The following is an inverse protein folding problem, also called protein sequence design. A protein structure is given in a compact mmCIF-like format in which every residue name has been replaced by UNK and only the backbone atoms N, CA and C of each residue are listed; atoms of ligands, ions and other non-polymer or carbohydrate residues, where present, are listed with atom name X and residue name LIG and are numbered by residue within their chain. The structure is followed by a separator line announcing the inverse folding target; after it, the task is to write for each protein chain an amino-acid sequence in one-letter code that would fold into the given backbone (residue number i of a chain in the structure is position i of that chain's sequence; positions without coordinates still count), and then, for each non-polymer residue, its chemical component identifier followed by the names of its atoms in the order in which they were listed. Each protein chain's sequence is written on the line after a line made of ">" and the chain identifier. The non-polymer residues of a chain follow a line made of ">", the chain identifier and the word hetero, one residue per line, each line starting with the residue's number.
data_IF_153182882500
#
_entry.id   IF_153182882500
#
_cell.length_a   1.000
_cell.length_b   1.000
_cell.length_c   1.000
_cell.angle_alpha   90.00
_cell.angle_beta   90.00
_cell.angle_gamma   90.00
#
_symmetry.space_group_name_H-M   'P 1'
#
loop_
_entity.id
_entity.type
_entity.pdbx_description
1 polymer ?
#
# COMPACT_ATOMS: atom_id res chain seq x y z
N UNK A 1 4.31 -7.04 -10.67
CA UNK A 1 3.95 -5.79 -10.59
C UNK A 1 2.79 -4.96 -10.31
N UNK A 2 3.56 -3.76 -9.74
CA UNK A 2 2.40 -2.64 -9.41
C UNK A 2 2.23 -1.62 -9.61
N UNK A 3 0.90 -1.59 -10.48
CA UNK A 3 0.75 -0.09 -11.07
C UNK A 3 -0.51 0.68 -10.17
N UNK A 4 0.22 2.09 -9.60
CA UNK A 4 -0.22 2.68 -8.84
C UNK A 4 -0.63 4.23 -9.53
N UNK A 5 -1.46 4.74 -9.20
CA UNK A 5 -1.63 6.42 -9.48
C UNK A 5 -0.51 7.27 -8.75
N UNK A 6 -0.23 8.05 -9.47
CA UNK A 6 0.30 9.06 -8.67
C UNK A 6 -0.11 9.73 -7.61
N UNK A 7 -1.30 10.06 -7.64
CA UNK A 7 -2.38 10.37 -6.30
C UNK A 7 -1.91 9.50 -5.47
N UNK A 8 -2.43 8.34 -5.51
CA UNK A 8 -1.90 7.50 -4.19
C UNK A 8 -0.56 7.37 -3.40
N UNK A 9 0.53 7.74 -4.43
CA UNK A 9 1.95 7.24 -3.95
C UNK A 9 1.86 8.79 -2.99
N UNK A 10 1.28 9.52 -3.30
CA UNK A 10 1.70 11.32 -3.42
C UNK A 10 1.39 11.20 -1.90
N UNK A 11 -0.16 10.11 -1.66
CA UNK A 11 -0.85 10.08 -0.31
C UNK A 11 -0.02 9.31 0.82
N UNK A 12 -0.04 8.20 -0.24
CA UNK A 12 1.12 7.29 0.93
C UNK A 12 2.30 8.30 1.92
N UNK A 13 3.02 8.81 0.86
CA UNK A 13 4.32 9.92 1.60
C UNK A 13 3.82 10.52 2.12
N UNK A 14 2.75 11.40 2.09
CA UNK A 14 2.44 12.70 3.13
C UNK A 14 1.78 12.07 4.37
N UNK A 15 1.36 10.79 4.28
CA UNK A 15 0.79 10.17 5.28
C UNK A 15 2.16 9.98 5.97
N UNK A 16 2.85 9.02 5.70
CA UNK A 16 3.95 8.76 6.08
C UNK A 16 4.71 10.20 6.85
N UNK A 17 5.31 11.01 6.14
CA UNK A 17 5.46 12.11 6.95
C UNK A 17 4.85 13.10 7.83
N UNK A 18 3.57 12.79 8.01
CA UNK A 18 2.93 13.27 9.04
C UNK A 18 3.12 12.48 10.32
N UNK A 19 3.35 11.32 10.25
CA UNK A 19 3.10 10.60 11.18
C UNK A 19 4.55 10.54 11.91
N UNK A 20 5.96 10.50 10.75
CA UNK A 20 7.00 10.43 11.05
C UNK A 20 7.17 11.21 12.44
N UNK A 21 8.02 10.80 13.68
CA UNK A 21 8.91 9.70 13.38
C UNK A 21 8.03 7.73 13.88
N UNK A 22 6.95 8.15 13.94
CA UNK A 22 6.07 6.57 13.99
C UNK A 22 5.75 6.35 12.51
N UNK A 23 5.89 4.72 12.55
CA UNK A 23 5.22 4.54 11.67
C UNK A 23 4.14 4.55 11.06
N UNK A 24 4.04 4.78 9.85
CA UNK A 24 2.32 5.02 9.32
C UNK A 24 1.81 3.71 8.69
N UNK A 25 0.69 3.66 8.85
CA UNK A 25 -0.14 2.26 7.55
C UNK A 25 -1.38 2.56 7.11
N UNK A 26 -1.54 1.39 6.43
CA UNK A 26 -3.15 1.77 6.02
C UNK A 26 -3.11 1.13 4.34
N UNK A 27 -4.29 0.85 4.07
CA UNK A 27 -4.92 -0.24 2.94
C UNK A 27 -5.30 0.94 1.85
N UNK A 28 -5.13 0.42 0.62
CA UNK A 28 -5.43 0.68 -0.70
C UNK A 28 -6.56 -0.19 -1.16
N UNK A 29 -7.98 0.09 -1.15
CA UNK A 29 -8.60 -0.64 -1.21
C UNK A 29 -9.29 -0.65 -2.70
N UNK A 30 -9.46 -1.59 -3.49
CA UNK A 30 -9.77 -1.45 -5.25
C UNK A 30 -11.15 -2.69 -4.82
N UNK A 31 -11.41 -3.07 -6.48
CA UNK A 31 -12.50 -4.12 -7.11
C UNK A 31 -11.98 -4.63 -6.49
N UNK A 32 -12.75 -6.31 -6.10
CA UNK A 32 -12.46 -7.05 -6.19
C UNK A 32 -12.98 -8.53 -7.45
N UNK A 33 -12.28 -7.51 -8.74
CA UNK A 33 -12.86 -8.25 -9.90
C UNK A 33 -11.46 -8.42 -10.76
N UNK A 34 -10.68 -8.60 -10.45
CA UNK A 34 -9.37 -8.91 -10.96
C UNK A 34 -8.57 -8.62 -11.43
N UNK A 35 -8.82 -7.13 -11.65
CA UNK A 35 -8.26 -5.84 -12.23
C UNK A 35 -6.85 -5.44 -11.55
N UNK A 36 -6.80 -6.37 -10.38
CA UNK A 36 -6.11 -5.79 -9.23
C UNK A 36 -5.41 -4.03 -9.13
N UNK A 37 -6.87 -3.16 -9.37
CA UNK A 37 -6.22 -1.82 -8.89
C UNK A 37 -6.30 -1.06 -7.80
N UNK A 38 -5.64 -0.51 -7.66
CA UNK A 38 -5.65 0.38 -6.25
C UNK A 38 -6.19 1.78 -5.99
N UNK A 39 -7.49 1.83 -5.85
CA UNK A 39 -8.17 2.80 -5.95
C UNK A 39 -9.07 3.85 -4.98
N UNK A 40 -8.71 3.33 -3.64
CA UNK A 40 -9.85 3.92 -2.42
C UNK A 40 -8.14 3.68 -1.39
N UNK A 41 -7.81 4.94 -1.13
CA UNK A 41 -6.94 5.59 -0.05
C UNK A 41 -7.60 5.02 1.23
N UNK A 42 -7.25 4.10 2.27
CA UNK A 42 -7.48 4.20 3.92
C UNK A 42 -6.53 4.42 4.90
N UNK A 43 -6.22 5.48 5.18
CA UNK A 43 -5.48 5.73 6.08
C UNK A 43 -5.79 5.26 6.93
N UNK A 44 -4.63 4.49 8.27
CA UNK A 44 -5.53 3.98 9.39
C UNK A 44 -4.41 4.17 10.09
N UNK A 45 -4.80 4.12 11.64
CA UNK A 45 -4.20 4.48 12.87
C UNK A 45 -3.04 3.31 13.26
N UNK A 46 -1.99 3.69 13.46
CA UNK A 46 -1.04 2.59 14.06
C UNK A 46 -0.85 2.75 15.63
N UNK A 47 -1.60 1.44 15.59
CA UNK A 47 -2.14 1.67 17.29
C UNK A 47 -1.31 1.37 18.25
N UNK A 48 0.32 0.85 17.56
CA UNK A 48 1.40 0.87 18.72
C UNK A 48 2.20 1.79 18.90
N UNK A 49 1.52 2.94 18.00
CA UNK A 49 2.32 4.49 18.09
C UNK A 49 4.14 4.27 18.06
N UNK A 50 4.34 3.20 17.41
CA UNK A 50 6.09 3.22 17.46
C UNK A 50 6.85 3.50 16.59
N UNK A 51 8.16 3.45 16.32
CA UNK A 51 8.95 4.29 15.41
C UNK A 51 9.19 2.89 14.49
N UNK A 52 9.34 1.67 14.99
CA UNK A 52 9.74 0.35 14.68
C UNK A 52 8.51 -0.36 14.27
N UNK A 53 7.65 -0.32 14.27
CA UNK A 53 6.13 -1.43 14.32
C UNK A 53 5.42 -0.36 14.15
N UNK A 54 4.23 -1.69 13.19
CA UNK A 54 2.88 -0.72 12.96
C UNK A 54 1.80 -1.69 13.44
N UNK A 55 0.64 -1.61 13.97
CA UNK A 55 -0.52 -2.40 14.29
C UNK A 55 -1.81 -1.50 13.91
N UNK A 56 -2.32 -2.47 12.73
CA UNK A 56 -3.66 -1.47 12.73
C UNK A 56 -4.89 -1.89 14.27
N UNK A 57 -5.36 -0.99 14.55
CA UNK A 57 -6.28 -0.58 15.44
C UNK A 57 -7.59 -1.79 15.17
N UNK A 58 -7.73 -2.96 16.05
CA UNK A 58 -8.69 -3.67 15.68
C UNK A 58 -9.84 -3.34 15.30
N UNK A 59 -10.91 -2.38 15.78
CA UNK A 59 -12.30 -1.98 15.46
C UNK A 59 -12.19 -1.38 14.15
N UNK A 60 -10.85 -0.77 13.74
CA UNK A 60 -10.84 0.22 12.37
C UNK A 60 -10.82 -0.99 11.26
N UNK A 61 -9.89 -1.59 11.38
CA UNK A 61 -9.97 -2.86 10.34
C UNK A 61 -10.92 -3.97 10.18
N UNK A 62 -11.58 -4.17 11.52
CA UNK A 62 -12.88 -4.56 11.17
C UNK A 62 -13.96 -3.97 10.61
N UNK A 63 -13.68 -2.29 10.64
CA UNK A 63 -15.13 -1.48 10.06
C UNK A 63 -14.59 -1.75 8.38
N UNK A 64 -13.19 -1.64 8.21
CA UNK A 64 -12.56 -1.54 6.77
C UNK A 64 -12.92 -2.81 6.43
N UNK A 65 -12.79 -3.80 6.66
CA UNK A 65 -12.99 -4.87 5.61
C UNK A 65 -14.43 -5.27 5.92
N UNK A 66 -15.66 -4.61 6.44
CA UNK A 66 -17.32 -4.85 6.37
C UNK A 66 -17.50 -3.87 4.94
N UNK A 67 -17.01 -2.63 5.27
CA UNK A 67 -16.99 -1.68 4.06
C UNK A 67 -16.31 -2.18 2.91
N UNK A 68 -14.95 -3.13 2.68
CA UNK A 68 -14.66 -3.58 1.56
C UNK A 68 -15.87 -4.52 0.75
N UNK A 69 -16.14 -5.23 2.25
CA UNK A 69 -17.28 -7.04 1.91
C UNK A 69 -18.41 -5.98 1.14
N UNK A 70 -18.81 -5.09 1.79
CA UNK A 70 -20.08 -4.29 0.84
C UNK A 70 -19.73 -3.61 -0.01
N UNK A 71 -19.17 -3.18 -0.64
CA UNK A 71 -18.32 -2.37 -1.82
C UNK A 71 -17.85 -3.31 -2.61
N UNK A 72 -17.39 -4.77 -2.91
CA UNK A 72 -17.03 -5.60 -3.34
C UNK A 72 -15.47 -4.98 -3.52
N UNK A 73 -15.26 -4.86 -2.57
CA UNK A 73 -13.85 -4.36 -2.95
C UNK A 73 -12.74 -5.64 -1.87
N UNK A 74 -11.76 -5.31 -2.38
CA UNK A 74 -10.60 -6.16 -1.96
C UNK A 74 -9.38 -5.04 -1.05
N UNK A 75 -8.53 -5.58 -0.22
CA UNK A 75 -7.05 -4.92 -0.04
C UNK A 75 -6.08 -5.26 -1.37
N UNK A 76 -6.12 -4.14 -2.52
CA UNK A 76 -4.85 -4.17 -3.25
C UNK A 76 -3.81 -4.05 -2.66
N UNK A 77 -3.62 -3.01 -1.68
CA UNK A 77 -2.34 -2.36 -1.18
C UNK A 77 -2.45 -2.39 0.39
N UNK A 78 -1.34 -2.66 0.88
CA UNK A 78 -0.87 -2.68 2.40
C UNK A 78 0.20 -2.03 2.63
N UNK A 79 0.34 -0.82 2.80
CA UNK A 79 1.49 0.10 3.44
C UNK A 79 2.17 0.25 4.70
N UNK A 80 3.11 0.64 4.36
CA UNK A 80 3.56 1.27 6.42
C UNK A 80 4.67 1.58 5.57
N UNK A 81 5.14 2.77 6.35
CA UNK A 81 6.11 3.21 6.74
C UNK A 81 7.45 2.75 7.16
N UNK A 82 8.69 3.13 7.27
CA UNK A 82 9.97 2.41 7.92
C UNK A 82 10.52 4.07 7.83
N UNK A 83 11.08 4.45 9.49
CA UNK A 83 11.51 5.82 9.37
C UNK A 83 12.69 6.16 9.61
N UNK A 84 13.55 5.09 10.30
CA UNK A 84 15.10 5.10 10.04
C UNK A 84 15.76 3.70 9.48
N UNK A 85 15.26 3.23 8.85
CA UNK A 85 15.65 2.09 7.43
C UNK A 85 15.09 1.93 6.44
N UNK A 86 15.86 1.20 5.48
CA UNK A 86 15.42 1.02 4.31
C UNK A 86 13.67 0.54 3.89
N UNK A 87 13.48 0.61 2.94
CA UNK A 87 12.03 0.21 2.69
C UNK A 87 12.47 -1.25 2.52
N UNK A 88 12.40 -1.88 2.82
CA UNK A 88 12.49 -3.47 2.94
C UNK A 88 11.68 -4.25 4.33
N UNK A 89 10.95 -5.25 3.98
CA UNK A 89 10.61 -5.94 5.10
C UNK A 89 11.02 -6.20 6.77
N UNK A 90 10.87 -5.64 7.38
CA UNK A 90 11.60 -6.16 8.49
C UNK A 90 10.80 -7.97 8.80
N UNK A 91 11.54 -8.52 9.91
CA UNK A 91 10.71 -9.74 10.33
C UNK A 91 9.85 -10.18 10.41
N UNK A 92 9.40 -9.38 11.08
CA UNK A 92 8.12 -9.00 12.03
C UNK A 92 7.07 -8.84 10.88
N UNK A 93 7.15 -7.63 10.36
CA UNK A 93 6.25 -7.72 8.66
C UNK A 93 6.22 -8.71 8.07
N UNK A 94 7.26 -9.94 8.19
CA UNK A 94 7.13 -10.72 6.94
C UNK A 94 6.66 -11.78 7.91
N UNK A 95 6.69 -11.89 8.89
CA UNK A 95 5.58 -13.08 10.22
C UNK A 95 4.36 -12.37 9.74
N UNK A 96 4.06 -10.94 10.03
CA UNK A 96 2.75 -11.07 10.12
C UNK A 96 1.48 -10.50 8.82
N UNK A 97 2.65 -10.40 7.78
CA UNK A 97 1.69 -10.73 6.31
C UNK A 97 0.74 -11.63 6.46
N UNK A 98 -0.63 -11.24 6.07
CA UNK A 98 -1.25 -12.30 6.19
C UNK A 98 -2.85 -12.11 4.64
N UNK A 99 -1.44 -11.14 3.81
CA UNK A 99 -3.07 -10.97 2.60
C UNK A 99 -1.57 -11.65 1.25
N UNK A 100 -1.95 -12.75 1.12
CA UNK A 100 -0.98 -13.48 -0.05
C UNK A 100 -1.12 -12.45 -1.14
N UNK A 101 -2.37 -12.07 -1.95
CA UNK A 101 -2.61 -11.36 -2.90
C UNK A 101 -2.74 -10.02 -2.86
N UNK A 102 -2.47 -9.17 -1.61
CA UNK A 102 -2.23 -8.03 -1.50
C UNK A 102 -0.56 -7.44 -1.99
N UNK A 103 -0.02 -6.04 -2.81
CA UNK A 103 1.14 -5.19 -2.55
C UNK A 103 1.28 -5.09 -1.53
N UNK A 104 2.44 -5.17 -0.71
CA UNK A 104 3.16 -4.92 0.48
C UNK A 104 3.84 -3.71 0.03
N UNK A 105 3.46 -2.49 0.17
CA UNK A 105 3.86 -1.22 -0.07
C UNK A 105 4.87 -0.47 1.16
N UNK A 106 6.17 -0.49 1.02
CA UNK A 106 6.69 0.25 1.88
C UNK A 106 7.41 1.22 1.43
N UNK A 107 6.90 2.63 2.23
CA UNK A 107 7.91 3.50 1.92
C UNK A 107 8.89 4.03 3.37
N UNK A 108 10.08 4.45 3.19
CA UNK A 108 11.30 5.21 4.06
C UNK A 108 11.24 6.20 3.69
N UNK A 109 10.98 7.36 4.89
CA UNK A 109 11.26 8.24 5.68
C UNK A 109 12.12 9.00 6.02
N UNK A 110 13.69 7.84 6.63
CA UNK A 110 14.51 7.82 6.83
C UNK A 110 15.62 9.18 5.93
N UNK A 111 15.35 9.53 5.08
CA UNK A 111 15.73 10.46 4.48
C UNK A 111 14.86 11.76 4.75
N UNK A 112 15.45 13.00 4.69
CA UNK A 112 14.12 13.90 5.13
C UNK A 112 13.64 14.97 3.55
N UNK A 113 14.84 14.43 2.85
CA UNK A 113 14.64 15.12 1.65
C UNK A 113 13.74 14.26 0.49
N UNK A 114 13.77 12.92 0.38
CA UNK A 114 13.51 12.29 -0.94
C UNK A 114 13.05 10.74 0.19
N UNK A 115 12.32 10.28 -0.45
CA UNK A 115 11.69 8.78 0.20
C UNK A 115 11.88 8.06 -1.15
N UNK A 116 12.04 6.26 -0.43
CA UNK A 116 11.94 5.25 -1.19
C UNK A 116 10.82 4.68 -0.96
N UNK A 117 10.14 4.30 -2.25
CA UNK A 117 9.21 3.41 -1.87
C UNK A 117 9.17 2.32 -2.89
N UNK A 118 9.30 1.00 -2.46
CA UNK A 118 9.01 -0.33 -2.94
C UNK A 118 7.93 -1.31 -2.49
N UNK A 119 7.79 -2.09 -3.28
CA UNK A 119 5.93 -2.94 -3.34
C UNK A 119 6.98 -4.45 -3.40
N UNK A 120 6.35 -4.98 -2.58
CA UNK A 120 6.58 -6.66 -2.39
C UNK A 120 5.64 -7.55 -2.42
N UNK A 121 5.65 -9.29 -2.48
CA UNK A 121 4.92 -9.61 -2.61
C UNK A 121 5.22 -10.65 -1.10
N UNK A 122 4.60 -11.16 -0.66
CA UNK A 122 4.72 -11.59 0.55
C UNK A 122 3.75 -12.82 0.78
N UNK A 123 4.40 -13.98 0.75
CA UNK A 123 3.74 -15.37 0.35
C UNK A 123 4.38 -16.36 1.39
N UNK A 124 3.96 -16.94 2.23
CA UNK A 124 4.40 -18.31 3.23
C UNK A 124 5.75 -17.52 3.52
N UNK A 125 5.84 -16.57 4.02
CA UNK A 125 6.98 -15.89 4.67
C UNK A 125 8.17 -15.32 3.56
N UNK A 126 8.09 -16.12 1.95
CA UNK A 126 8.82 -15.49 0.82
C UNK A 126 8.66 -14.32 0.88
N UNK A 127 9.52 -13.65 0.28
CA UNK A 127 9.62 -12.09 -0.06
C UNK A 127 10.18 -11.94 -1.46
N UNK A 128 9.42 -11.43 -2.39
CA UNK A 128 9.50 -10.59 -3.50
C UNK A 128 9.10 -9.46 -3.93
N UNK A 129 10.42 -8.98 -4.28
CA UNK A 129 10.44 -7.51 -4.64
C UNK A 129 9.55 -7.47 -6.09
N UNK A 130 9.15 -6.32 -6.01
CA UNK A 130 8.38 -5.97 -7.21
C UNK A 130 8.81 -5.12 -8.43
N UNK A 131 8.35 -4.74 -9.99
CA UNK A 131 8.30 -3.31 -10.21
C UNK A 131 7.32 -2.34 -9.46
N UNK A 132 7.35 -1.07 -9.57
CA UNK A 132 6.17 -0.51 -9.37
C UNK A 132 6.47 0.61 -10.71
N UNK A 133 5.16 0.52 -11.60
CA UNK A 133 4.92 1.66 -12.52
C UNK A 133 3.48 2.76 -11.91
N UNK A 134 4.18 3.73 -11.70
CA UNK A 134 3.51 4.88 -11.23
C UNK A 134 2.69 5.38 -12.68
N UNK A 135 1.52 5.75 -12.76
CA UNK A 135 0.43 6.03 -13.73
C UNK A 135 -0.55 7.19 -13.20
N UNK A 136 -0.59 8.15 -14.40
CA UNK A 136 -1.62 9.20 -14.06
C UNK A 136 -3.04 8.56 -13.75
N UNK A 137 -3.50 7.00 -14.48
CA UNK A 137 -5.03 7.02 -14.75
C UNK A 137 -4.65 5.65 -15.15
N UNK A 138 -5.63 4.67 -14.60
CA UNK A 138 -5.67 3.36 -14.94
C UNK A 138 -5.85 2.97 -16.48
N UNK A 139 -7.04 4.16 -16.91
CA UNK A 139 -7.74 4.12 -18.34
C UNK A 139 -6.68 4.00 -19.48
N UNK A 140 -5.44 5.44 -19.05
CA UNK A 140 -4.11 5.11 -19.74
C UNK A 140 -3.40 4.28 -19.97
N UNK A 141 -3.03 4.19 -19.03
CA UNK A 141 -1.79 2.79 -18.52
C UNK A 141 -2.75 1.63 -19.40
N UNK A 142 -3.99 1.18 -19.48
CA UNK A 142 -4.26 0.24 -20.17
C UNK A 142 -4.39 -0.28 -21.75
N UNK A 143 -4.55 1.05 -21.91
CA UNK A 143 -5.37 1.66 -23.63
C UNK A 143 -4.00 1.79 -24.27
N UNK A 144 -2.52 1.55 -23.60
CA UNK A 144 -1.31 1.16 -24.32
C UNK A 144 -1.89 1.64 -26.06
N UNK A 145 -3.03 1.32 -26.08
CA UNK A 145 -3.27 1.58 -27.36
C UNK A 145 -4.22 1.27 -27.85
N UNK A 146 -4.97 0.94 -28.12
CA UNK A 146 -5.83 0.63 -27.86
C UNK A 146 -7.07 1.28 -27.42
N UNK A 147 -7.13 1.60 -27.03
CA UNK A 147 -8.12 1.55 -26.80
C UNK A 147 -8.95 2.67 -26.48
N UNK A 148 -8.24 3.25 -26.90
CA UNK A 148 -8.81 3.74 -26.41
C UNK A 148 -10.18 4.49 -26.69
N UNK A 149 -10.77 4.46 -26.19
CA UNK A 149 -11.75 4.51 -26.20
C UNK A 149 -12.04 5.38 -26.93
N UNK A 150 -12.60 4.78 -27.34
CA UNK A 150 -13.06 5.39 -27.35
C UNK A 150 -13.58 6.17 -27.03
N UNK A 151 -12.78 6.58 -27.08
CA UNK A 151 -13.44 6.59 -26.61
C UNK A 151 -13.94 6.96 -26.66
#
# INVERSE_FOLDING_TARGET
>A
MLRIRRDLVDAIVAHARRDHPDEACGVIAGPDDGTDRPERFVPMVNAARSPTFYEFDSGDLLRLYREMDANDEKPVVIYHSHTATEAYPSRTDIKLAQEPFAHYVLVSTRDPEDYELRSYRIVDGEVTEEPVEVVESYMFANTGSDDVPDA
#
